data_IF_752023076865
#
_entry.id   IF_752023076865
#
_cell.length_a   1.000
_cell.length_b   1.000
_cell.length_c   1.000
_cell.angle_alpha   90.00
_cell.angle_beta   90.00
_cell.angle_gamma   90.00
#
_symmetry.space_group_name_H-M   'P 1'
#
loop_
_entity.id
_entity.type
_entity.pdbx_description
1 polymer ?
#
# COMPACT_ATOMS: atom_id res chain seq x y z
N UNK A 1 -19.37 10.77 -14.11
CA UNK A 1 -19.04 10.65 -12.62
C UNK A 1 -20.02 9.71 -11.92
N UNK A 2 -21.37 9.93 -11.36
CA UNK A 2 -21.92 8.96 -11.01
C UNK A 2 -22.22 7.72 -11.24
N UNK A 3 -22.79 7.55 -12.24
CA UNK A 3 -23.30 6.50 -12.74
C UNK A 3 -22.38 5.22 -12.41
N UNK A 4 -21.11 5.11 -13.09
CA UNK A 4 -19.84 4.19 -12.72
C UNK A 4 -19.62 4.27 -11.55
N UNK A 5 -19.73 4.79 -10.62
CA UNK A 5 -19.38 4.74 -8.90
C UNK A 5 -20.52 4.45 -8.29
N UNK A 6 -21.85 4.22 -8.71
CA UNK A 6 -22.85 3.93 -8.56
C UNK A 6 -23.29 2.25 -8.81
N UNK A 7 -22.81 2.35 -9.67
CA UNK A 7 -22.78 0.45 -10.53
C UNK A 7 -21.69 -0.15 -9.47
N UNK A 8 -20.69 0.80 -9.44
CA UNK A 8 -19.70 -0.07 -8.51
C UNK A 8 -19.75 -0.01 -7.07
N UNK A 9 -20.71 0.43 -6.51
CA UNK A 9 -21.47 0.38 -5.38
C UNK A 9 -22.38 -0.45 -4.84
N UNK A 10 -23.30 -0.44 -6.44
CA UNK A 10 -24.42 -1.41 -5.86
C UNK A 10 -24.07 -3.03 -6.02
N UNK A 11 -22.90 -3.15 -7.12
CA UNK A 11 -22.21 -4.84 -7.00
C UNK A 11 -21.79 -4.89 -5.71
N UNK A 12 -20.76 -3.86 -4.98
CA UNK A 12 -20.25 -4.33 -3.58
C UNK A 12 -21.32 -4.70 -2.69
N UNK A 13 -22.63 -4.37 -2.69
CA UNK A 13 -23.43 -4.80 -1.61
C UNK A 13 -23.70 -6.06 -2.06
N UNK A 14 -23.87 -6.26 -3.20
CA UNK A 14 -24.19 -7.91 -3.78
C UNK A 14 -23.78 -9.33 -3.42
N UNK A 15 -22.07 -8.75 -3.80
CA UNK A 15 -21.01 -9.89 -3.98
C UNK A 15 -20.61 -10.28 -1.91
N UNK A 16 -21.15 -9.60 -1.11
CA UNK A 16 -21.00 -10.02 0.29
C UNK A 16 -22.04 -10.22 1.01
N UNK A 17 -22.91 -11.15 0.26
CA UNK A 17 -24.46 -11.71 1.19
C UNK A 17 -23.72 -13.12 1.61
N UNK A 18 -22.99 -13.12 2.61
CA UNK A 18 -23.56 -14.45 3.42
C UNK A 18 -22.86 -13.72 4.69
N UNK A 19 -23.80 -12.95 5.53
CA UNK A 19 -24.01 -13.30 6.90
C UNK A 19 -25.02 -12.67 6.91
N UNK A 20 -26.50 -13.45 7.51
CA UNK A 20 -27.60 -13.17 8.40
C UNK A 20 -27.75 -11.91 8.80
N UNK A 21 -28.83 -10.85 7.93
CA UNK A 21 -29.71 -10.15 8.56
C UNK A 21 -30.63 -8.97 7.98
N UNK A 22 -31.94 -9.23 8.74
CA UNK A 22 -32.80 -8.43 6.95
C UNK A 22 -33.08 -7.43 7.09
N UNK A 23 -31.87 -6.50 7.03
CA UNK A 23 -32.02 -4.79 6.97
C UNK A 23 -31.56 -4.26 6.01
N UNK A 24 -30.50 -4.74 5.08
CA UNK A 24 -30.06 -4.05 4.16
C UNK A 24 -30.36 -3.71 2.97
N UNK A 25 -31.49 -3.27 2.46
CA UNK A 25 -32.16 -3.53 1.40
C UNK A 25 -32.37 -1.66 0.96
N UNK A 26 -32.06 -0.73 1.22
CA UNK A 26 -32.13 0.39 0.72
C UNK A 26 -30.90 0.80 -0.56
N UNK A 27 -31.30 0.90 -1.49
CA UNK A 27 -30.73 1.58 -2.39
C UNK A 27 -30.03 2.92 -1.86
N UNK A 28 -28.43 3.01 -1.56
CA UNK A 28 -28.14 4.41 -0.80
C UNK A 28 -28.47 5.52 -2.29
N UNK A 29 -28.92 6.73 -1.95
CA UNK A 29 -28.88 7.61 -2.79
C UNK A 29 -27.62 8.15 -2.89
N UNK A 30 -27.45 8.07 -4.33
CA UNK A 30 -26.15 8.54 -4.88
C UNK A 30 -25.32 9.80 -4.35
N UNK A 31 -24.55 9.50 -3.97
CA UNK A 31 -23.58 11.50 -3.27
C UNK A 31 -23.58 11.05 -2.15
N UNK A 32 -23.97 10.11 -1.02
CA UNK A 32 -24.11 9.99 0.86
C UNK A 32 -22.89 9.64 0.88
N UNK A 33 -22.08 8.91 0.19
CA UNK A 33 -20.72 8.52 0.80
C UNK A 33 -19.52 9.11 -0.06
N UNK A 34 -18.97 10.13 1.01
CA UNK A 34 -17.30 10.83 0.44
C UNK A 34 -16.39 9.68 0.14
N UNK A 35 -15.30 9.93 -0.42
CA UNK A 35 -14.04 9.20 -0.60
C UNK A 35 -13.18 8.86 0.86
N UNK A 36 -13.85 10.29 1.36
CA UNK A 36 -12.72 9.55 3.16
C UNK A 36 -13.90 9.10 3.91
N UNK A 37 -15.00 8.84 3.81
CA UNK A 37 -15.96 8.04 4.68
C UNK A 37 -15.83 6.39 4.13
N UNK A 38 -15.63 6.73 2.71
CA UNK A 38 -14.86 5.29 2.05
C UNK A 38 -13.54 4.84 2.84
N UNK A 39 -12.94 5.50 2.73
CA UNK A 39 -12.02 5.02 3.08
C UNK A 39 -10.97 4.75 4.45
N UNK A 40 -12.55 5.71 5.31
CA UNK A 40 -12.36 4.99 6.96
C UNK A 40 -13.45 3.55 7.08
N UNK A 41 -14.10 3.31 6.66
CA UNK A 41 -14.90 2.09 6.25
C UNK A 41 -13.82 1.03 6.07
N UNK A 42 -13.31 0.85 4.89
CA UNK A 42 -12.11 0.08 4.46
C UNK A 42 -11.46 -0.17 5.54
N UNK A 43 -10.58 0.96 6.13
CA UNK A 43 -9.49 0.82 7.24
C UNK A 43 -9.71 -0.10 8.37
N UNK A 44 -11.36 -0.26 8.60
CA UNK A 44 -12.26 -0.78 9.36
C UNK A 44 -12.09 -2.21 8.85
N UNK A 45 -12.65 -2.55 7.59
CA UNK A 45 -12.27 -3.88 7.17
C UNK A 45 -11.08 -4.52 6.70
N UNK A 46 -11.17 -5.69 7.32
CA UNK A 46 -9.79 -6.69 7.09
C UNK A 46 -8.90 -6.97 5.80
N UNK A 47 -7.76 -7.00 5.81
CA UNK A 47 -7.43 -6.40 4.64
C UNK A 47 -7.65 -7.28 3.22
N UNK A 48 -8.02 -8.42 2.96
CA UNK A 48 -9.05 -8.69 1.57
C UNK A 48 -10.18 -8.01 0.91
N UNK A 49 -10.70 -6.81 2.03
CA UNK A 49 -11.97 -6.24 1.42
C UNK A 49 -11.22 -5.01 1.13
N UNK A 50 -9.99 -4.53 2.03
CA UNK A 50 -9.83 -3.42 0.84
C UNK A 50 -8.95 -3.26 -0.15
N UNK A 51 -8.52 -4.67 -0.69
CA UNK A 51 -7.79 -5.25 -1.51
C UNK A 51 -8.62 -5.15 -3.09
N UNK A 52 -9.91 -5.71 -2.72
CA UNK A 52 -11.03 -5.62 -3.37
C UNK A 52 -12.22 -4.30 -3.67
N UNK A 53 -11.94 -3.56 -3.43
CA UNK A 53 -12.81 -2.41 -3.07
C UNK A 53 -11.90 -1.51 -3.91
N UNK A 54 -10.64 -1.58 -3.07
CA UNK A 54 -9.50 -0.67 -4.58
C UNK A 54 -8.87 -1.11 -5.82
N UNK A 55 -9.25 -2.47 -5.57
CA UNK A 55 -9.87 -3.07 -7.72
C UNK A 55 -10.70 -2.32 -8.25
N UNK A 56 -11.75 -2.34 -7.53
CA UNK A 56 -13.11 -2.23 -8.37
C UNK A 56 -13.10 -0.68 -8.54
N UNK A 57 -12.39 0.02 -7.78
CA UNK A 57 -11.99 1.75 -7.68
C UNK A 57 -10.99 2.19 -9.49
N UNK A 58 -9.99 1.19 -9.32
CA UNK A 58 -8.92 1.23 -9.97
C UNK A 58 -9.83 0.75 -11.57
N UNK A 59 -10.29 -0.63 -11.61
CA UNK A 59 -11.09 -0.57 -12.75
C UNK A 59 -12.07 0.57 -13.61
N UNK A 60 -12.72 1.16 -12.21
CA UNK A 60 -13.87 2.26 -13.10
C UNK A 60 -12.76 3.16 -13.51
N UNK A 61 -11.49 3.69 -12.93
CA UNK A 61 -10.93 4.96 -13.28
C UNK A 61 -10.18 3.62 -14.88
N UNK A 62 -10.03 2.62 -14.60
CA UNK A 62 -8.78 2.65 -16.18
C UNK A 62 -9.60 1.97 -17.29
N UNK A 63 -11.95 2.36 -16.85
CA UNK A 63 -12.71 2.00 -18.33
C UNK A 63 -12.94 3.70 -18.85
N UNK A 64 -12.88 4.52 -17.66
CA UNK A 64 -12.79 5.96 -17.81
C UNK A 64 -11.45 6.58 -18.84
N UNK A 65 -10.27 6.16 -18.33
CA UNK A 65 -8.92 6.30 -19.10
C UNK A 65 -8.87 5.94 -20.28
N UNK A 66 -9.28 4.62 -20.74
CA UNK A 66 -9.68 3.63 -22.03
C UNK A 66 -10.87 3.99 -22.44
N UNK A 67 -12.04 4.60 -22.37
CA UNK A 67 -13.28 5.13 -23.20
C UNK A 67 -13.74 4.09 -23.04
N UNK A 68 -14.05 3.24 -22.20
CA UNK A 68 -15.12 1.90 -22.53
C UNK A 68 -16.08 2.67 -21.54
N UNK A 69 -17.07 1.66 -22.13
CA UNK A 69 -18.77 1.97 -22.04
C UNK A 69 -18.64 1.12 -20.91
N UNK A 70 -18.20 0.08 -20.52
CA UNK A 70 -18.79 -0.73 -19.43
C UNK A 70 -17.62 -1.41 -18.74
N UNK A 71 -17.21 -2.20 -17.53
CA UNK A 71 -15.67 -2.59 -17.14
C UNK A 71 -15.89 -3.88 -18.14
N UNK A 72 -14.61 -4.00 -18.66
CA UNK A 72 -14.09 -5.34 -19.80
C UNK A 72 -12.84 -6.25 -18.39
N UNK A 73 -12.86 -7.43 -19.37
CA UNK A 73 -12.18 -8.64 -18.45
C UNK A 73 -10.58 -7.83 -18.66
N UNK A 74 -9.85 -6.41 -19.45
CA UNK A 74 -8.88 -6.05 -19.41
C UNK A 74 -8.76 -5.33 -18.20
N UNK A 75 -10.18 -4.34 -17.95
CA UNK A 75 -10.33 -3.09 -17.07
C UNK A 75 -9.92 -4.08 -15.32
N UNK A 76 -10.67 -5.37 -15.16
CA UNK A 76 -10.48 -6.07 -13.96
C UNK A 76 -9.35 -6.85 -13.85
N UNK A 77 -8.43 -7.09 -14.91
CA UNK A 77 -6.87 -7.93 -15.14
C UNK A 77 -6.14 -6.80 -14.37
N UNK A 78 -5.95 -5.72 -15.31
CA UNK A 78 -4.77 -4.66 -14.43
C UNK A 78 -5.57 -3.49 -13.33
N UNK A 79 -6.71 -3.75 -12.83
CA UNK A 79 -7.03 -3.08 -11.66
C UNK A 79 -6.37 -3.57 -10.45
N UNK A 80 -5.91 -4.75 -10.50
CA UNK A 80 -5.72 -5.76 -9.15
C UNK A 80 -4.28 -4.70 -8.99
N UNK A 81 -3.29 -4.76 -10.11
CA UNK A 81 -2.19 -4.47 -9.86
C UNK A 81 -1.95 -2.99 -9.36
N UNK A 82 -2.90 -2.07 -10.28
CA UNK A 82 -2.66 -0.60 -9.84
C UNK A 82 -2.94 -0.62 -8.56
N UNK A 83 -4.42 -0.90 -7.92
CA UNK A 83 -5.05 -0.84 -6.69
C UNK A 83 -4.09 -1.62 -5.51
N UNK A 84 -2.76 -2.66 -5.39
CA UNK A 84 -2.12 -2.80 -5.04
C UNK A 84 -0.73 -1.77 -4.71
N UNK A 85 -0.81 -1.16 -5.90
CA UNK A 85 0.38 -0.27 -6.58
C UNK A 85 -0.11 1.20 -5.59
N UNK A 86 -1.35 1.31 -5.65
CA UNK A 86 -2.07 2.27 -5.17
C UNK A 86 -2.30 2.28 -4.14
N UNK A 87 -2.47 0.90 -2.62
CA UNK A 87 -2.43 0.53 -1.50
C UNK A 87 -1.02 1.06 -0.74
N UNK A 88 -0.04 0.32 -1.78
CA UNK A 88 1.71 0.65 -1.17
C UNK A 88 1.92 2.49 -1.20
N UNK A 89 1.60 2.72 -2.56
CA UNK A 89 1.97 4.08 -2.35
C UNK A 89 1.21 4.68 -0.99
N UNK A 90 -0.42 4.67 -0.76
CA UNK A 90 -0.79 5.63 0.21
C UNK A 90 -0.02 4.98 2.05
N UNK A 91 0.58 3.67 1.76
CA UNK A 91 1.19 2.70 2.80
C UNK A 91 2.40 3.79 3.24
N UNK A 92 2.94 3.88 2.32
CA UNK A 92 4.15 5.14 2.26
C UNK A 92 3.82 6.52 2.32
N UNK A 93 2.94 7.03 1.75
CA UNK A 93 2.90 8.38 2.23
C UNK A 93 2.43 8.57 4.00
N UNK A 94 1.47 7.62 4.39
CA UNK A 94 0.90 7.64 5.61
C UNK A 94 2.06 7.49 6.91
N UNK A 95 3.48 7.04 6.36
CA UNK A 95 4.56 7.06 7.20
C UNK A 95 5.47 8.40 7.73
N UNK A 96 5.70 8.34 8.40
CA UNK A 96 6.83 9.41 9.12
C UNK A 96 7.80 9.47 8.51
N UNK A 97 8.78 10.57 8.23
CA UNK A 97 9.50 10.82 7.34
C UNK A 97 10.94 9.87 7.40
N UNK A 98 11.20 9.34 8.90
CA UNK A 98 12.55 8.45 8.79
C UNK A 98 12.19 6.93 8.45
N UNK A 99 10.77 6.21 7.98
CA UNK A 99 10.56 5.40 7.42
C UNK A 99 10.93 5.26 5.80
N UNK A 100 10.41 6.59 5.42
CA UNK A 100 10.07 7.15 3.95
C UNK A 100 11.79 6.87 3.76
N UNK A 101 12.66 7.51 4.39
CA UNK A 101 14.24 7.62 3.97
C UNK A 101 14.70 6.27 3.65
N UNK A 102 14.56 5.44 4.80
CA UNK A 102 15.00 4.00 4.57
C UNK A 102 14.23 3.40 3.67
N UNK A 103 13.31 3.57 3.39
CA UNK A 103 12.51 3.37 1.87
C UNK A 103 12.85 3.14 0.56
N UNK A 104 13.45 4.54 0.80
CA UNK A 104 13.90 5.14 -0.34
C UNK A 104 15.41 4.68 -0.89
N UNK A 105 16.05 4.52 -0.20
CA UNK A 105 17.55 4.17 0.70
C UNK A 105 17.49 2.75 -0.54
N UNK A 106 16.65 1.89 0.32
CA UNK A 106 16.45 0.44 0.01
C UNK A 106 15.97 0.36 -1.76
N UNK A 107 15.25 1.60 -2.32
CA UNK A 107 14.38 1.46 -3.56
C UNK A 107 15.32 1.78 -4.29
N UNK A 108 16.48 2.98 -4.06
CA UNK A 108 17.43 3.23 -4.77
C UNK A 108 18.61 2.60 -5.03
N UNK A 109 18.99 1.48 -3.85
CA UNK A 109 19.63 0.60 -4.09
C UNK A 109 19.70 -1.00 -4.79
N UNK A 110 18.40 -1.01 -4.87
CA UNK A 110 17.61 -2.18 -6.02
C UNK A 110 17.86 -3.73 -4.90
N UNK A 111 17.40 -3.38 -3.61
CA UNK A 111 17.86 -4.21 -2.73
C UNK A 111 19.13 -3.98 -2.06
N UNK A 112 19.31 -4.41 -0.74
CA UNK A 112 20.41 -3.97 0.18
C UNK A 112 20.62 -5.05 1.62
N UNK A 113 22.02 -5.35 1.75
CA UNK A 113 22.15 -6.04 2.94
C UNK A 113 21.89 -5.24 4.02
N UNK A 114 21.59 -5.10 4.81
CA UNK A 114 21.75 -4.37 6.51
C UNK A 114 22.87 -3.64 6.50
N UNK A 115 23.90 -4.27 6.48
CA UNK A 115 25.30 -3.27 6.61
C UNK A 115 25.66 -2.08 5.32
N UNK A 116 24.92 -2.52 4.19
CA UNK A 116 24.85 -1.34 2.95
C UNK A 116 23.53 -0.61 3.50
N UNK A 117 23.19 -0.74 3.54
CA UNK A 117 21.81 0.23 4.39
C UNK A 117 22.00 1.21 5.49
N UNK A 118 22.90 -0.03 6.39
CA UNK A 118 23.29 1.62 7.46
C UNK A 118 24.06 2.06 6.53
N UNK A 119 25.26 1.96 5.85
CA UNK A 119 26.63 2.50 5.62
C UNK A 119 25.74 3.84 4.54
N UNK A 120 24.93 3.56 3.66
CA UNK A 120 24.35 4.45 3.01
C UNK A 120 23.19 5.51 3.57
N UNK A 121 22.41 5.16 4.76
CA UNK A 121 22.22 5.95 5.91
C UNK A 121 23.05 6.94 6.34
N UNK A 122 24.09 6.51 7.08
CA UNK A 122 25.07 7.37 7.84
C UNK A 122 25.66 8.60 6.71
N UNK A 123 26.14 7.84 5.20
CA UNK A 123 26.15 8.90 4.24
C UNK A 123 25.18 10.12 3.93
N UNK A 124 24.27 9.81 3.96
CA UNK A 124 23.20 10.87 3.84
C UNK A 124 22.64 11.73 5.11
N UNK A 125 22.77 10.88 6.16
CA UNK A 125 21.76 11.66 7.33
C UNK A 125 21.73 12.95 7.66
N UNK A 126 23.73 12.53 8.08
CA UNK A 126 23.67 14.63 8.19
C UNK A 126 22.85 15.79 7.39
N UNK A 127 23.15 15.10 6.48
CA UNK A 127 22.93 16.49 5.01
C UNK A 127 20.83 16.40 5.14
N UNK A 128 20.48 15.49 5.15
CA UNK A 128 18.97 15.24 4.70
C UNK A 128 18.54 15.71 6.11
N UNK A 129 18.81 14.93 7.50
CA UNK A 129 18.11 15.56 8.69
C UNK A 129 18.24 17.28 8.80
N UNK A 130 19.47 17.78 8.77
CA UNK A 130 19.57 19.67 9.29
C UNK A 130 18.66 20.10 7.86
N UNK A 131 18.04 19.41 6.98
CA UNK A 131 17.77 20.42 5.90
C UNK A 131 16.00 20.26 6.35
N UNK A 132 15.78 19.27 7.30
CA UNK A 132 14.72 19.31 8.10
C UNK A 132 14.18 19.50 9.28
N UNK A 133 15.18 19.79 9.84
CA UNK A 133 15.40 20.68 11.41
C UNK A 133 15.21 19.16 11.99
N UNK A 134 15.67 17.78 12.11
CA UNK A 134 15.36 16.42 12.29
C UNK A 134 16.63 16.26 13.09
N UNK A 135 16.65 15.05 13.90
CA UNK A 135 17.73 14.51 14.18
C UNK A 135 17.92 12.81 13.94
N UNK A 136 18.90 12.31 13.64
CA UNK A 136 19.23 11.42 12.78
C UNK A 136 19.09 10.21 13.83
N UNK A 137 18.25 8.99 13.16
CA UNK A 137 17.72 8.19 14.95
C UNK A 137 18.51 6.62 14.51
N UNK A 138 19.38 6.45 15.57
CA UNK A 138 19.86 5.03 16.00
C UNK A 138 19.66 3.77 14.91
N UNK A 139 20.77 2.86 15.08
CA UNK A 139 21.04 2.01 14.39
C UNK A 139 19.66 0.38 15.15
N UNK A 140 19.93 0.67 16.45
CA UNK A 140 18.75 0.05 16.54
C UNK A 140 16.80 0.52 16.18
N UNK A 141 16.49 1.76 16.24
CA UNK A 141 16.13 2.25 16.17
C UNK A 141 15.24 1.92 14.31
N UNK A 142 16.20 2.05 13.65
CA UNK A 142 15.87 1.98 12.19
C UNK A 142 15.82 0.23 12.11
N UNK A 143 15.95 -0.49 12.39
CA UNK A 143 15.64 -1.97 12.50
C UNK A 143 14.16 -1.67 12.74
N UNK A 144 14.07 -1.19 13.84
CA UNK A 144 12.40 -1.05 14.43
C UNK A 144 11.77 -0.47 13.53
N UNK A 145 12.15 0.06 12.54
CA UNK A 145 11.29 1.27 11.53
C UNK A 145 11.58 0.56 10.59
N UNK A 146 12.22 -0.40 10.11
CA UNK A 146 12.23 -1.63 8.88
C UNK A 146 10.93 -2.50 9.46
N UNK A 147 11.13 -3.16 10.39
CA UNK A 147 9.36 -4.34 10.83
C UNK A 147 8.36 -3.16 10.48
N UNK A 148 7.82 -1.77 10.31
CA UNK A 148 7.08 -1.22 9.54
C UNK A 148 6.60 -1.48 8.08
N UNK A 149 7.96 -1.37 7.47
CA UNK A 149 7.58 -1.48 6.45
C UNK A 149 7.39 -2.72 6.11
N UNK A 150 8.29 -3.62 6.40
CA UNK A 150 7.97 -5.34 6.31
C UNK A 150 6.30 -5.41 6.60
N UNK A 151 5.44 -5.14 7.60
CA UNK A 151 4.25 -4.82 7.75
C UNK A 151 3.05 -4.49 6.85
N UNK A 152 3.69 -2.85 6.28
CA UNK A 152 2.96 -2.33 5.47
C UNK A 152 3.55 -2.86 3.94
N UNK A 153 4.52 -4.05 3.59
CA UNK A 153 4.15 -5.00 2.40
C UNK A 153 5.35 -3.79 1.16
N UNK A 154 5.94 -3.25 2.00
CA UNK A 154 6.86 -2.13 1.11
C UNK A 154 8.32 -2.67 0.99
N UNK A 155 8.77 -3.55 1.97
CA UNK A 155 10.18 -4.33 1.89
C UNK A 155 9.63 -5.46 1.91
N UNK A 156 11.07 -6.57 1.93
CA UNK A 156 10.70 -8.08 2.25
C UNK A 156 11.99 -8.19 2.47
N UNK A 157 12.27 -9.22 3.35
CA UNK A 157 13.59 -10.27 3.36
C UNK A 157 13.38 -11.26 2.91
N UNK A 158 15.05 -11.17 2.18
CA UNK A 158 14.95 -12.66 1.37
C UNK A 158 16.48 -13.01 2.64
N UNK A 159 15.37 -13.96 3.50
CA UNK A 159 16.42 -15.09 3.83
C UNK A 159 16.40 -16.50 3.29
N UNK A 160 17.46 -16.80 2.74
CA UNK A 160 17.38 -17.75 2.08
C UNK A 160 17.18 -19.19 2.98
N UNK A 161 17.81 -19.44 4.23
CA UNK A 161 17.40 -20.10 5.44
C UNK A 161 17.09 -19.86 6.91
N UNK A 162 15.79 -20.12 7.46
CA UNK A 162 15.60 -20.01 8.97
C UNK A 162 16.27 -20.89 9.87
N UNK A 163 17.35 -20.71 9.96
CA UNK A 163 18.33 -21.19 11.07
C UNK A 163 18.92 -19.88 11.13
N UNK A 164 19.04 -18.90 11.60
CA UNK A 164 20.58 -17.79 12.23
C UNK A 164 21.13 -18.65 12.53
N UNK A 165 22.38 -18.44 11.71
CA UNK A 165 23.68 -18.13 12.17
C UNK A 165 24.08 -16.49 12.33
N UNK A 166 24.64 -16.29 13.04
CA UNK A 166 25.44 -14.83 13.25
C UNK A 166 26.42 -14.60 11.84
N UNK A 167 25.92 -13.85 11.28
CA UNK A 167 26.59 -13.34 9.70
C UNK A 167 26.21 -13.77 8.81
N UNK A 168 24.58 -14.55 8.86
CA UNK A 168 23.89 -14.28 7.42
C UNK A 168 23.41 -12.64 7.03
N UNK A 169 23.84 -12.02 5.87
CA UNK A 169 23.46 -10.58 6.22
C UNK A 169 21.94 -10.85 5.07
N UNK A 170 21.06 -10.55 5.94
CA UNK A 170 19.46 -10.48 5.47
C UNK A 170 19.35 -9.48 4.07
N UNK A 171 18.80 -9.73 3.11
CA UNK A 171 18.99 -8.77 1.88
C UNK A 171 17.59 -7.97 1.81
N UNK A 172 17.52 -6.71 1.69
CA UNK A 172 16.43 -6.42 1.77
C UNK A 172 15.72 -5.84 0.63
N UNK A 173 14.70 -6.33 -0.14
CA UNK A 173 14.13 -5.90 -1.15
C UNK A 173 12.90 -5.10 -1.04
N UNK A 174 12.67 -4.68 -2.01
CA UNK A 174 11.68 -3.19 -2.22
C UNK A 174 10.54 -4.36 -2.88
N UNK A 175 9.53 -3.60 -2.91
CA UNK A 175 8.35 -4.60 -2.92
C UNK A 175 7.34 -3.32 -4.53
N UNK A 176 7.72 -2.25 -4.46
CA UNK A 176 7.10 -1.45 -5.47
C UNK A 176 8.37 -1.14 -6.77
N UNK A 177 8.18 -1.91 -7.83
CA UNK A 177 8.80 -1.49 -9.50
C UNK A 177 7.97 -0.13 -9.51
N UNK A 178 8.95 1.21 -9.93
CA UNK A 178 8.73 2.03 -10.33
C UNK A 178 8.20 1.53 -12.32
#
# INVERSE_FOLDING_TARGET
MSDVLDAALTHLVESEANVDDARARRELPSGVVTREQLEEIVDEVAGVARKEIQALWQAALLVEERDHSEIGSDDVADSYERAQRYILEQNLASLPFHHQLLYELIRVGGGLTAGELHDRYEAVADDVYRRRGLTPISERSRRLKLSKLEDYELIEYDCIYRSIKPGCDVSINRLMTR
#
